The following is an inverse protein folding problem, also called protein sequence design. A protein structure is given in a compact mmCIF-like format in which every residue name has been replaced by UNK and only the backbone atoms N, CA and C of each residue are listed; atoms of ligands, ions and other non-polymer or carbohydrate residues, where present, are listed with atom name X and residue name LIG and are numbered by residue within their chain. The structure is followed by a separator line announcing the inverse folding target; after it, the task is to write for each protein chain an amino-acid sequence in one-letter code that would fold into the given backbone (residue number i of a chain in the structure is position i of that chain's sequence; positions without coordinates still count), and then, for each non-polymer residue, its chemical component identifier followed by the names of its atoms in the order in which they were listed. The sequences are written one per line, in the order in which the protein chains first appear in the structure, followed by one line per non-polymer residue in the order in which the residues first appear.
data_IF_767719964129
#
_entry.id   IF_767719964129
#
_cell.length_a   1.000
_cell.length_b   1.000
_cell.length_c   1.000
_cell.angle_alpha   90.00
_cell.angle_beta   90.00
_cell.angle_gamma   90.00
#
_symmetry.space_group_name_H-M   'P 1'
#
loop_
_entity.id
_entity.type
_entity.pdbx_description
1 polymer ?
#
# COMPACT_ATOMS: atom_id res chain seq x y z
N UNK A 1 76.18 -36.84 -38.63
CA UNK A 1 76.51 -36.31 -40.30
C UNK A 1 75.53 -36.62 -41.17
N UNK A 2 74.46 -35.11 -41.37
CA UNK A 2 75.15 -34.00 -41.62
C UNK A 2 74.95 -34.49 -43.80
N UNK A 3 73.71 -34.17 -44.24
CA UNK A 3 72.71 -33.96 -45.11
C UNK A 3 72.47 -32.68 -45.48
N UNK A 4 72.63 -31.97 -46.66
CA UNK A 4 72.42 -30.44 -47.10
C UNK A 4 71.63 -30.65 -47.35
N UNK A 5 70.77 -29.62 -48.37
CA UNK A 5 70.50 -28.07 -48.47
C UNK A 5 69.70 -27.68 -49.16
N UNK A 6 69.13 -26.44 -48.87
CA UNK A 6 68.10 -25.72 -49.85
C UNK A 6 66.91 -25.49 -50.33
N UNK A 7 66.51 -24.54 -49.90
CA UNK A 7 65.74 -23.64 -51.04
C UNK A 7 64.06 -23.92 -50.53
N UNK A 8 63.49 -22.43 -50.47
CA UNK A 8 62.65 -22.35 -50.80
C UNK A 8 61.17 -21.16 -50.15
N UNK A 9 60.91 -20.05 -51.29
CA UNK A 9 59.86 -18.75 -50.85
C UNK A 9 58.66 -19.59 -50.57
N UNK A 10 58.13 -18.85 -49.50
CA UNK A 10 56.34 -18.97 -49.64
C UNK A 10 55.87 -18.49 -48.63
N UNK A 11 55.49 -17.15 -49.05
CA UNK A 11 53.93 -16.39 -48.34
C UNK A 11 53.02 -17.37 -47.38
N UNK A 12 52.82 -17.63 -46.71
CA UNK A 12 51.60 -18.44 -45.54
C UNK A 12 50.91 -17.85 -44.77
N UNK A 13 49.45 -17.37 -45.77
CA UNK A 13 48.35 -16.81 -45.00
C UNK A 13 47.97 -17.62 -43.50
N UNK A 14 48.20 -16.68 -42.42
CA UNK A 14 47.70 -17.20 -41.37
C UNK A 14 46.03 -16.14 -41.30
N UNK A 15 45.13 -17.53 -41.20
CA UNK A 15 44.05 -16.98 -40.93
C UNK A 15 43.95 -16.36 -39.13
N UNK A 16 43.79 -15.79 -39.19
CA UNK A 16 43.54 -14.78 -37.49
C UNK A 16 41.70 -15.25 -36.99
N UNK A 17 41.96 -16.46 -36.57
CA UNK A 17 40.39 -16.24 -35.96
C UNK A 17 39.80 -15.35 -35.00
N UNK A 18 38.39 -14.76 -35.51
CA UNK A 18 37.90 -14.30 -34.97
C UNK A 18 37.53 -14.31 -33.82
N UNK A 19 37.89 -14.27 -32.81
CA UNK A 19 37.24 -14.41 -31.19
C UNK A 19 35.89 -13.65 -31.71
N UNK A 20 34.93 -14.34 -30.68
CA UNK A 20 33.46 -13.43 -30.79
C UNK A 20 33.38 -12.30 -29.67
N UNK A 21 32.88 -11.32 -30.45
CA UNK A 21 33.19 -9.66 -29.82
C UNK A 21 32.60 -9.99 -28.93
N UNK A 22 32.90 -9.58 -27.64
CA UNK A 22 32.35 -9.40 -25.82
C UNK A 22 31.06 -8.63 -26.60
N UNK A 23 29.91 -8.84 -26.66
CA UNK A 23 28.52 -8.36 -26.68
C UNK A 23 28.98 -7.36 -25.60
N UNK A 24 28.72 -6.32 -25.19
CA UNK A 24 28.51 -5.44 -24.45
C UNK A 24 26.95 -5.24 -24.34
N UNK A 25 26.95 -6.17 -22.81
CA UNK A 25 25.26 -6.23 -22.78
C UNK A 25 25.20 -5.06 -21.94
N UNK A 26 24.15 -4.16 -22.89
CA UNK A 26 23.97 -2.84 -22.34
C UNK A 26 22.85 -3.11 -21.58
N UNK A 27 23.12 -3.13 -20.37
CA UNK A 27 22.61 -3.17 -19.29
C UNK A 27 21.17 -2.21 -19.23
N UNK A 28 20.32 -2.20 -19.40
CA UNK A 28 18.56 -1.81 -19.01
C UNK A 28 19.20 -1.00 -17.79
N UNK A 29 19.31 0.53 -18.00
CA UNK A 29 19.18 1.04 -17.27
C UNK A 29 18.10 1.54 -16.50
N UNK A 30 18.44 1.14 -14.79
CA UNK A 30 17.83 2.38 -13.64
C UNK A 30 16.65 1.95 -13.47
N UNK A 31 15.75 0.76 -13.32
CA UNK A 31 14.55 0.46 -12.57
C UNK A 31 15.03 0.26 -11.18
N UNK A 32 14.69 1.44 -9.93
CA UNK A 32 14.43 0.87 -8.91
C UNK A 32 13.77 -0.16 -8.61
N UNK A 33 14.22 -0.80 -7.33
CA UNK A 33 13.11 -1.61 -6.17
C UNK A 33 11.52 -1.18 -6.15
N UNK A 34 11.45 0.16 -5.79
CA UNK A 34 10.05 0.70 -5.73
C UNK A 34 9.27 1.11 -6.79
N UNK A 35 10.15 1.20 -8.33
CA UNK A 35 9.69 1.15 -9.88
C UNK A 35 9.39 -0.32 -10.21
N UNK A 36 9.54 -1.30 -9.81
CA UNK A 36 9.38 -2.72 -10.00
C UNK A 36 8.48 -3.07 -9.24
N UNK A 37 8.23 -2.63 -8.09
CA UNK A 37 6.93 -2.48 -7.01
C UNK A 37 5.97 -2.44 -7.56
N UNK A 38 5.87 -0.80 -8.30
CA UNK A 38 4.81 -0.43 -8.66
C UNK A 38 4.18 -0.71 -10.03
N UNK A 39 5.33 -1.51 -11.02
CA UNK A 39 4.61 -2.23 -12.04
C UNK A 39 4.33 -4.02 -11.22
N UNK A 40 3.98 -4.31 -10.75
CA UNK A 40 4.02 -5.71 -10.04
C UNK A 40 2.31 -5.31 -9.66
N UNK A 41 2.14 -4.51 -8.92
CA UNK A 41 0.68 -4.08 -8.37
C UNK A 41 0.09 -3.40 -9.17
N UNK A 42 -1.59 -3.17 -8.85
CA UNK A 42 -2.46 -2.02 -9.24
C UNK A 42 -3.06 -2.04 -8.26
N UNK A 43 -3.59 -0.82 -7.83
CA UNK A 43 -4.43 -0.05 -7.15
C UNK A 43 -5.96 0.69 -7.74
N UNK A 44 -6.78 0.13 -6.70
CA UNK A 44 -8.08 0.43 -7.68
C UNK A 44 -8.95 0.90 -6.62
N UNK A 45 -9.53 1.94 -7.18
CA UNK A 45 -10.05 3.13 -6.01
C UNK A 45 -11.29 3.22 -5.61
N UNK A 46 -12.51 3.06 -4.49
CA UNK A 46 -13.61 2.82 -4.73
C UNK A 46 -13.73 3.76 -3.74
N UNK A 47 -14.43 4.71 -4.19
CA UNK A 47 -14.78 6.09 -3.39
C UNK A 47 -16.64 5.81 -3.36
N UNK A 48 -17.06 6.15 -1.87
CA UNK A 48 -18.40 5.84 -1.33
C UNK A 48 -19.05 7.17 -2.03
N UNK A 49 -19.87 7.15 -2.14
CA UNK A 49 -21.13 8.58 -2.41
C UNK A 49 -21.65 9.28 -0.98
N UNK A 50 -21.92 8.22 0.25
CA UNK A 50 -22.37 9.59 1.15
C UNK A 50 -21.25 10.00 2.04
N UNK A 51 -20.08 9.15 2.26
CA UNK A 51 -18.86 10.39 3.24
C UNK A 51 -17.50 10.28 2.01
N UNK A 52 -17.62 9.73 0.99
CA UNK A 52 -16.67 10.18 0.05
C UNK A 52 -15.19 9.18 0.93
N UNK A 53 -15.48 8.35 1.43
CA UNK A 53 -14.10 7.38 1.60
C UNK A 53 -13.76 6.14 0.81
N UNK A 54 -12.09 6.36 0.41
CA UNK A 54 -11.61 5.42 -0.70
C UNK A 54 -11.17 4.17 0.09
N UNK A 55 -11.99 3.52 -0.41
CA UNK A 55 -11.88 1.83 -0.11
C UNK A 55 -10.04 1.47 -1.18
N UNK A 56 -9.93 1.01 -0.70
CA UNK A 56 -8.24 0.59 -1.90
C UNK A 56 -8.25 -1.21 -1.81
N UNK A 57 -8.49 -1.31 -3.28
CA UNK A 57 -8.29 -2.95 -3.43
C UNK A 57 -6.54 -3.03 -4.17
N UNK A 58 -5.56 -3.62 -3.55
CA UNK A 58 -4.80 -3.54 -4.19
C UNK A 58 -4.33 -5.22 -4.60
N UNK A 59 -4.31 -5.38 -6.23
CA UNK A 59 -3.95 -6.54 -6.97
C UNK A 59 -2.71 -6.68 -7.02
N UNK A 60 -1.82 -8.19 -6.75
CA UNK A 60 -0.78 -8.35 -7.62
C UNK A 60 -0.93 -8.81 -9.33
N UNK A 61 -0.27 -8.52 -9.92
CA UNK A 61 -0.80 -8.37 -11.46
C UNK A 61 -0.26 -9.36 -12.21
N UNK A 62 0.26 -10.35 -11.47
CA UNK A 62 0.77 -11.74 -11.94
C UNK A 62 0.41 -12.84 -11.47
N UNK A 63 -0.75 -12.42 -10.38
CA UNK A 63 -1.28 -13.32 -9.19
C UNK A 63 -2.81 -13.26 -9.50
N UNK A 64 -3.89 -14.38 -8.44
CA UNK A 64 -5.12 -13.97 -7.86
C UNK A 64 -5.27 -13.15 -6.60
N UNK A 65 -3.95 -13.06 -6.43
CA UNK A 65 -3.73 -12.30 -4.72
C UNK A 65 -4.29 -11.19 -5.04
N UNK A 66 -5.08 -10.50 -3.91
CA UNK A 66 -5.28 -9.15 -3.20
C UNK A 66 -5.44 -8.55 -2.06
N UNK A 67 -5.35 -7.53 -1.95
CA UNK A 67 -5.47 -6.95 -0.22
C UNK A 67 -6.70 -5.84 -0.37
N UNK A 68 -7.50 -5.71 0.62
CA UNK A 68 -8.47 -5.00 0.52
C UNK A 68 -8.18 -4.40 1.79
N UNK A 69 -8.00 -2.44 1.51
CA UNK A 69 -7.91 -1.79 2.52
C UNK A 69 -9.41 -0.65 2.96
N UNK A 70 -9.77 -0.53 4.27
CA UNK A 70 -11.32 -0.20 4.74
C UNK A 70 -12.38 -0.36 3.68
N UNK A 71 -13.01 -1.61 3.57
CA UNK A 71 -14.07 -1.85 3.45
C UNK A 71 -14.95 -0.99 3.81
N UNK A 72 -15.16 -0.10 3.14
CA UNK A 72 -16.52 0.79 3.25
C UNK A 72 -18.19 0.44 2.79
N UNK A 73 -18.95 1.21 2.64
CA UNK A 73 -20.15 1.58 2.46
C UNK A 73 -20.17 0.98 0.65
N UNK A 74 -18.79 1.11 0.10
CA UNK A 74 -18.57 0.80 -1.53
C UNK A 74 -18.52 -0.72 -1.65
N UNK A 75 -18.98 -1.84 -0.62
CA UNK A 75 -18.35 -3.09 -0.75
C UNK A 75 -18.70 -3.58 -2.04
N UNK A 76 -19.80 -3.55 -2.60
CA UNK A 76 -20.46 -4.06 -3.50
C UNK A 76 -19.84 -3.66 -4.41
N UNK A 77 -19.23 -2.99 -5.52
CA UNK A 77 -18.40 -2.34 -6.39
C UNK A 77 -16.71 -2.96 -5.88
N UNK A 78 -16.43 -3.23 -4.98
CA UNK A 78 -15.07 -4.29 -4.42
C UNK A 78 -15.68 -5.93 -4.51
N UNK A 79 -16.79 -6.13 -4.51
CA UNK A 79 -17.04 -7.97 -4.57
C UNK A 79 -17.24 -7.33 -6.19
N UNK A 80 -17.62 -6.39 -7.05
CA UNK A 80 -17.98 -6.80 -8.50
C UNK A 80 -16.67 -7.06 -9.14
N UNK A 81 -16.02 -6.23 -8.43
CA UNK A 81 -14.35 -6.25 -9.14
C UNK A 81 -13.05 -7.85 -8.54
N UNK A 82 -13.72 -7.82 -7.65
CA UNK A 82 -12.81 -9.51 -6.94
C UNK A 82 -13.67 -10.49 -7.58
N UNK A 83 -15.05 -10.39 -8.11
CA UNK A 83 -15.21 -11.57 -9.28
C UNK A 83 -14.81 -11.80 -10.54
N UNK A 84 -15.12 -10.58 -11.18
CA UNK A 84 -14.86 -9.76 -12.81
C UNK A 84 -13.17 -10.59 -12.58
N UNK A 85 -12.54 -10.52 -11.94
CA UNK A 85 -11.47 -10.60 -11.84
C UNK A 85 -10.45 -12.13 -11.18
N UNK A 86 -11.46 -12.77 -10.59
CA UNK A 86 -11.76 -13.90 -9.76
C UNK A 86 -10.55 -13.80 -9.18
N UNK A 87 -10.19 -12.94 -8.58
CA UNK A 87 -8.88 -12.42 -7.41
C UNK A 87 -9.50 -13.27 -6.03
N UNK A 88 -8.68 -13.11 -5.51
CA UNK A 88 -8.83 -14.04 -3.95
C UNK A 88 -7.91 -12.99 -2.74
N UNK A 89 -8.80 -12.04 -1.89
CA UNK A 89 -8.23 -11.46 -0.53
C UNK A 89 -7.41 -12.11 0.16
N UNK A 90 -6.49 -12.37 0.14
CA UNK A 90 -5.40 -12.12 1.14
C UNK A 90 -5.42 -11.87 2.44
N UNK A 91 -6.14 -10.71 2.42
CA UNK A 91 -5.89 -10.07 4.12
C UNK A 91 -7.08 -8.91 4.09
N UNK A 92 -8.03 -8.73 4.93
CA UNK A 92 -8.57 -6.82 5.12
C UNK A 92 -7.74 -6.44 5.78
N UNK A 93 -7.19 -5.16 5.89
CA UNK A 93 -6.58 -4.08 6.06
C UNK A 93 -7.33 -2.88 6.63
N UNK A 94 -7.35 -2.45 7.54
CA UNK A 94 -8.22 -1.38 8.12
C UNK A 94 -6.96 -0.37 9.06
N UNK A 95 -7.07 0.71 8.57
CA UNK A 95 -6.61 1.92 8.98
C UNK A 95 -7.21 2.31 10.25
N UNK A 96 -8.16 2.69 10.76
CA UNK A 96 -8.97 2.53 12.16
C UNK A 96 -10.14 2.40 11.81
N UNK A 97 -10.75 2.37 13.10
CA UNK A 97 -11.93 1.53 13.41
C UNK A 97 -13.62 2.95 12.93
N UNK A 98 -13.54 4.11 12.20
CA UNK A 98 -14.99 4.63 11.83
C UNK A 98 -15.46 4.10 11.12
N UNK A 99 -17.14 4.20 10.66
CA UNK A 99 -17.82 3.35 10.64
C UNK A 99 -17.69 3.00 8.76
N UNK A 100 -17.50 4.36 8.36
CA UNK A 100 -17.04 4.54 6.88
C UNK A 100 -15.96 3.69 5.84
N UNK A 101 -15.12 3.24 7.32
CA UNK A 101 -13.86 2.51 6.95
C UNK A 101 -14.12 1.03 7.04
N UNK A 102 -14.86 0.44 8.02
CA UNK A 102 -15.29 -0.36 8.26
C UNK A 102 -16.81 -1.80 8.35
N UNK A 103 -17.71 -0.40 7.96
CA UNK A 103 -19.14 -1.36 7.13
C UNK A 103 -18.97 -2.57 6.50
N UNK A 104 -18.09 -2.37 5.71
CA UNK A 104 -18.13 -3.66 4.72
C UNK A 104 -17.50 -4.58 5.01
N UNK A 105 -16.52 -4.53 6.21
CA UNK A 105 -15.76 -5.94 6.66
C UNK A 105 -16.29 -7.22 6.88
N UNK A 106 -17.41 -7.38 8.06
CA UNK A 106 -18.21 -8.42 7.86
C UNK A 106 -18.52 -9.24 7.14
N UNK A 107 -18.84 -8.39 5.95
CA UNK A 107 -19.84 -8.68 4.51
C UNK A 107 -18.66 -9.14 4.03
N UNK A 108 -17.40 -8.59 3.64
CA UNK A 108 -16.38 -9.34 2.89
C UNK A 108 -15.37 -10.91 3.89
N UNK A 109 -15.25 -10.25 4.95
CA UNK A 109 -15.45 -11.29 5.30
C UNK A 109 -15.62 -12.69 5.57
N UNK A 110 -17.15 -12.97 5.33
CA UNK A 110 -17.96 -14.03 5.43
C UNK A 110 -17.81 -14.32 4.28
N UNK A 111 -17.35 -13.45 3.21
CA UNK A 111 -17.58 -14.17 1.54
C UNK A 111 -15.97 -14.38 0.99
N UNK A 112 -14.87 -14.07 1.91
CA UNK A 112 -13.70 -14.20 1.38
C UNK A 112 -13.19 -15.30 2.53
N UNK A 113 -12.97 -15.52 4.02
CA UNK A 113 -12.33 -15.84 4.69
C UNK A 113 -11.30 -15.34 5.38
N UNK A 114 -11.03 -14.03 4.76
CA UNK A 114 -9.83 -13.46 4.25
C UNK A 114 -9.95 -12.92 6.14
N UNK A 115 -8.59 -12.78 6.66
CA UNK A 115 -8.16 -12.88 8.22
C UNK A 115 -8.08 -11.00 8.30
N UNK A 116 -8.68 -10.33 9.08
CA UNK A 116 -8.48 -9.02 9.27
C UNK A 116 -7.33 -8.69 10.42
N UNK A 117 -6.78 -7.58 9.72
CA UNK A 117 -5.75 -7.12 10.26
C UNK A 117 -6.16 -5.51 10.86
N UNK A 118 -5.94 -4.84 11.64
CA UNK A 118 -6.55 -4.13 12.60
C UNK A 118 -5.69 -3.86 14.14
N UNK A 119 -5.22 -2.57 14.27
CA UNK A 119 -4.92 -1.92 15.44
C UNK A 119 -5.68 -1.90 16.74
N UNK A 120 -5.54 -2.89 17.48
CA UNK A 120 -6.37 -3.70 18.50
C UNK A 120 -6.90 -2.05 19.75
N UNK A 121 -6.24 -1.07 19.39
CA UNK A 121 -6.59 -0.14 20.49
C UNK A 121 -8.26 0.77 20.04
N UNK A 122 -8.15 0.43 18.47
CA UNK A 122 -9.53 1.51 17.99
C UNK A 122 -10.97 0.07 17.81
N UNK A 123 -10.56 -0.46 18.83
CA UNK A 123 -11.72 -1.62 19.24
C UNK A 123 -12.59 -0.79 20.09
N UNK A 124 -11.77 0.37 20.71
CA UNK A 124 -12.85 1.28 21.96
C UNK A 124 -13.48 1.78 21.26
N UNK A 125 -13.78 2.52 19.92
CA UNK A 125 -14.23 3.74 19.33
C UNK A 125 -15.25 2.78 18.59
N UNK A 126 -15.35 1.54 18.24
CA UNK A 126 -16.97 1.05 17.69
C UNK A 126 -17.72 0.32 19.03
N UNK A 127 -19.04 1.03 18.34
CA UNK A 127 -19.90 1.05 19.34
C UNK A 127 -20.78 -0.09 18.54
N UNK A 128 -21.03 -1.66 17.97
CA UNK A 128 -21.14 -1.88 17.28
C UNK A 128 -22.83 -2.24 17.38
N UNK A 129 -23.69 -1.61 18.43
CA UNK A 129 -25.04 -1.77 18.67
C UNK A 129 -25.55 -0.27 18.17
N UNK A 130 -24.59 0.45 18.46
CA UNK A 130 -24.76 2.50 17.88
C UNK A 130 -24.81 2.18 16.72
N UNK A 131 -24.12 1.54 15.94
CA UNK A 131 -23.23 1.70 14.46
C UNK A 131 -24.29 0.81 13.67
N UNK A 132 -24.28 -0.30 14.18
CA UNK A 132 -25.62 -1.13 13.18
C UNK A 132 -27.06 -0.58 13.42
N UNK A 133 -27.71 0.25 13.88
CA UNK A 133 -28.62 1.08 13.61
C UNK A 133 -28.85 2.07 13.09
N UNK A 134 -27.57 3.02 12.71
CA UNK A 134 -27.65 3.70 11.47
C UNK A 134 -28.35 3.10 9.87
N UNK A 135 -29.02 4.25 9.46
CA UNK A 135 -30.00 4.04 8.65
C UNK A 135 -28.84 3.62 6.83
N UNK A 136 -27.82 3.92 7.13
CA UNK A 136 -26.85 3.75 5.85
C UNK A 136 -26.06 1.90 6.36
N UNK A 137 -25.81 1.85 7.47
CA UNK A 137 -25.09 0.53 7.87
C UNK A 137 -25.85 -0.69 6.53
N UNK A 138 -24.62 -1.72 6.33
CA UNK A 138 -25.06 -2.73 5.20
C UNK A 138 -25.54 -3.98 6.21
N UNK A 139 -26.63 -4.02 5.57
CA UNK A 139 -27.31 -5.65 6.42
C UNK A 139 -25.72 -7.11 6.51
N UNK A 140 -25.63 -7.67 7.46
CA UNK A 140 -24.87 -7.84 7.79
C UNK A 140 -23.09 -7.06 8.40
N UNK A 141 -23.43 -5.95 8.51
CA UNK A 141 -22.80 -5.49 9.97
C UNK A 141 -23.20 -6.30 11.28
N UNK A 142 -21.34 -6.93 11.65
CA UNK A 142 -21.65 -7.05 13.28
C UNK A 142 -20.17 -7.34 13.66
N UNK A 143 -20.25 -6.90 14.77
CA UNK A 143 -18.64 -7.51 15.53
C UNK A 143 -17.65 -8.29 14.87
N UNK A 144 -16.68 -8.23 14.73
CA UNK A 144 -15.53 -8.91 13.85
C UNK A 144 -14.35 -8.93 14.79
N UNK A 145 -13.34 -10.43 14.62
CA UNK A 145 -12.16 -10.15 15.84
C UNK A 145 -11.00 -9.99 14.68
N UNK A 146 -10.29 -9.29 15.44
CA UNK A 146 -8.77 -9.07 14.92
C UNK A 146 -8.04 -10.51 15.07
N UNK A 147 -7.52 -11.00 13.09
CA UNK A 147 -6.95 -11.94 13.56
C UNK A 147 -5.54 -11.26 13.20
N UNK A 148 -4.66 -10.06 12.57
CA UNK A 148 -3.83 -9.90 12.73
C UNK A 148 -3.77 -8.66 13.60
N UNK A 149 -3.23 -8.76 14.85
CA UNK A 149 -3.49 -7.31 15.63
C UNK A 149 -2.11 -6.82 15.02
N UNK A 150 -2.38 -5.19 14.93
CA UNK A 150 -1.80 -4.08 13.95
C UNK A 150 -0.82 -3.41 15.19
N UNK A 151 0.51 -2.81 14.54
CA UNK A 151 1.45 -1.99 15.74
C UNK A 151 2.77 -1.74 15.01
N UNK A 152 3.18 -0.43 15.25
CA UNK A 152 3.72 0.51 14.48
C UNK A 152 4.99 -1.03 13.89
N UNK A 153 6.00 -0.42 12.82
CA UNK A 153 6.77 -1.45 12.33
C UNK A 153 6.92 -2.61 11.87
N UNK A 154 5.59 -2.89 12.28
CA UNK A 154 5.00 -4.21 11.99
C UNK A 154 5.23 -4.28 10.51
N UNK A 155 5.92 -5.64 9.66
CA UNK A 155 6.07 -5.87 8.56
C UNK A 155 4.99 -6.93 8.44
N UNK A 156 3.87 -6.95 7.14
CA UNK A 156 2.84 -8.01 6.71
C UNK A 156 3.70 -8.37 5.50
N UNK A 157 3.51 -10.04 5.15
CA UNK A 157 4.01 -10.29 4.41
C UNK A 157 2.73 -10.18 3.17
N UNK A 158 2.82 -10.36 1.93
CA UNK A 158 1.99 -10.50 0.72
C UNK A 158 2.67 -11.03 -0.09
N UNK A 159 2.42 -12.17 -0.69
CA UNK A 159 2.95 -12.62 -1.72
C UNK A 159 4.97 -12.87 -1.65
N UNK A 160 5.43 -12.27 -2.43
CA UNK A 160 6.65 -12.00 -2.96
C UNK A 160 7.23 -10.46 -2.03
N UNK A 161 6.41 -9.67 -1.47
CA UNK A 161 6.29 -8.33 -1.39
C UNK A 161 6.07 -8.16 0.53
N UNK A 162 6.34 -7.39 0.71
CA UNK A 162 5.96 -6.69 1.82
C UNK A 162 5.37 -5.18 2.36
N UNK A 163 4.39 -5.40 3.36
CA UNK A 163 3.91 -4.00 3.61
C UNK A 163 4.25 -3.43 4.83
N UNK A 164 4.65 -2.33 5.11
CA UNK A 164 5.21 -2.20 6.45
C UNK A 164 3.95 -0.97 7.07
N UNK A 165 3.40 -1.15 8.31
CA UNK A 165 2.64 -0.45 9.00
C UNK A 165 3.33 0.19 10.00
N UNK A 166 2.61 1.81 9.81
CA UNK A 166 3.12 2.56 10.56
C UNK A 166 2.21 3.10 11.97
N UNK A 167 2.12 2.96 13.15
CA UNK A 167 0.92 3.62 13.76
C UNK A 167 1.28 5.19 13.85
N UNK A 168 -0.19 5.70 13.82
CA UNK A 168 -0.40 7.00 13.33
C UNK A 168 -1.13 8.25 14.18
N UNK A 169 -1.25 7.63 15.59
CA UNK A 169 -2.19 7.92 16.59
C UNK A 169 -2.81 9.53 16.22
N UNK A 170 -4.42 10.13 16.60
CA UNK A 170 -4.36 11.55 16.94
C UNK A 170 -6.11 11.55 16.23
N UNK A 171 -6.43 11.17 15.02
CA UNK A 171 -7.62 10.83 14.13
C UNK A 171 -8.51 9.82 15.46
N UNK A 172 -7.87 8.42 15.75
CA UNK A 172 -8.23 7.84 16.40
C UNK A 172 -6.68 7.03 17.13
N UNK A 173 -6.92 6.40 18.15
CA UNK A 173 -5.98 5.98 18.95
C UNK A 173 -5.33 4.52 18.29
N UNK A 174 -5.96 3.97 17.12
CA UNK A 174 -5.83 3.13 16.49
C UNK A 174 -5.58 3.33 15.45
N UNK A 175 -4.95 4.65 14.98
CA UNK A 175 -5.12 4.85 13.73
C UNK A 175 -3.55 4.48 13.02
N UNK A 176 -3.66 3.67 11.72
CA UNK A 176 -2.35 3.29 11.39
C UNK A 176 -2.25 4.19 9.52
N UNK A 177 -1.10 3.96 9.12
CA UNK A 177 -0.99 4.01 7.77
C UNK A 177 -0.25 2.45 7.24
N UNK A 178 -0.53 2.26 6.01
CA UNK A 178 -0.03 1.30 5.39
C UNK A 178 0.91 2.14 3.97
N UNK A 179 2.37 1.40 4.73
CA UNK A 179 3.38 1.93 3.41
C UNK A 179 3.70 0.26 2.60
N UNK A 180 3.19 0.78 1.38
CA UNK A 180 3.80 -0.58 0.20
C UNK A 180 4.47 0.16 -0.87
N UNK A 181 6.37 -0.09 -0.55
CA UNK A 181 6.73 0.47 -1.31
C UNK A 181 6.93 2.01 -1.23
N UNK A 182 6.83 2.80 -2.41
CA UNK A 182 6.90 4.37 -2.43
C UNK A 182 4.96 4.82 -1.96
N UNK A 183 4.38 4.09 -2.02
CA UNK A 183 2.92 4.33 -1.69
C UNK A 183 2.15 4.27 -0.44
N UNK A 184 1.54 4.53 -0.04
CA UNK A 184 1.48 5.09 2.05
C UNK A 184 -0.30 5.68 1.69
N UNK A 185 -1.00 4.12 1.99
CA UNK A 185 -2.20 4.38 2.13
C UNK A 185 -2.79 4.97 3.84
N UNK A 186 -3.18 5.98 3.94
CA UNK A 186 -2.88 7.10 4.94
C UNK A 186 -4.13 6.75 6.52
N UNK A 187 -5.15 6.22 5.37
CA UNK A 187 -6.49 6.76 6.13
C UNK A 187 -7.23 7.97 6.65
N UNK A 188 -7.26 8.12 7.66
CA UNK A 188 -7.69 9.99 8.25
C UNK A 188 -6.31 10.35 8.51
N UNK A 189 -5.26 10.33 8.47
CA UNK A 189 -4.18 10.67 9.31
C UNK A 189 -3.78 11.98 8.19
N UNK A 190 -3.21 11.70 6.91
CA UNK A 190 -3.32 12.98 6.29
C UNK A 190 -3.59 13.11 4.91
N UNK A 191 -4.30 14.25 4.68
CA UNK A 191 -5.15 14.46 3.59
C UNK A 191 -4.20 16.07 2.48
N UNK A 192 -4.67 16.11 1.21
CA UNK A 192 -4.44 16.77 0.31
C UNK A 192 -4.55 18.42 1.12
N UNK A 193 -3.22 18.81 1.49
CA UNK A 193 -3.17 19.90 2.56
C UNK A 193 -4.52 20.19 3.61
N UNK A 194 -4.74 19.11 4.21
CA UNK A 194 -5.33 18.59 5.45
C UNK A 194 -4.93 17.89 6.54
N UNK A 195 -5.54 17.17 7.32
CA UNK A 195 -5.38 16.32 8.29
C UNK A 195 -6.88 15.65 8.98
N UNK A 196 -6.52 14.45 9.20
CA UNK A 196 -8.25 14.09 10.28
C UNK A 196 -8.40 15.10 11.20
N UNK A 197 -9.89 15.32 11.28
CA UNK A 197 -10.35 15.76 12.76
C UNK A 197 -10.06 14.91 13.87
N UNK A 198 -9.97 15.90 14.75
CA UNK A 198 -9.27 14.75 16.44
C UNK A 198 -10.16 15.54 17.43
N UNK A 199 -11.76 15.97 17.35
CA UNK A 199 -12.41 16.35 17.72
C UNK A 199 -13.86 15.01 18.51
N UNK A 200 -13.53 13.94 17.80
CA UNK A 200 -14.18 12.72 18.30
C UNK A 200 -13.39 12.07 18.90
N UNK A 201 -13.88 10.81 20.18
CA UNK A 201 -13.30 10.07 20.41
C UNK A 201 -12.01 9.27 20.27
N UNK A 202 -11.22 9.33 20.82
CA UNK A 202 -9.73 8.78 20.73
C UNK A 202 -9.40 10.02 20.06
N UNK A 203 -9.51 11.25 19.40
CA UNK A 203 -9.31 12.43 18.69
C UNK A 203 -8.33 12.56 19.59
N UNK A 204 -7.02 13.49 19.11
CA UNK A 204 -5.90 14.13 19.48
C UNK A 204 -5.03 14.96 18.81
N UNK A 205 -5.15 16.26 18.59
CA UNK A 205 -4.75 17.17 17.83
C UNK A 205 -2.64 17.22 17.52
N UNK A 206 -2.59 17.13 19.28
CA UNK A 206 -1.08 16.92 19.13
C UNK A 206 -0.39 15.63 19.00
N UNK A 207 -1.24 14.81 19.35
CA UNK A 207 -1.07 13.38 18.32
C UNK A 207 -0.58 13.51 16.95
N UNK A 208 -2.38 13.59 16.35
CA UNK A 208 -2.15 13.91 14.44
C UNK A 208 -1.11 14.68 14.32
N UNK A 209 -0.62 15.52 14.78
CA UNK A 209 0.26 16.47 14.35
C UNK A 209 2.31 16.00 14.59
N UNK A 210 2.09 14.97 15.48
CA UNK A 210 3.36 14.26 16.05
C UNK A 210 3.33 12.93 15.21
N UNK A 211 2.07 12.09 15.04
CA UNK A 211 2.48 11.38 13.66
C UNK A 211 2.72 11.84 12.22
N UNK A 212 2.38 12.66 12.07
CA UNK A 212 2.23 13.35 10.50
C UNK A 212 4.05 13.84 10.65
N UNK A 213 4.70 14.46 11.40
CA UNK A 213 5.59 15.67 11.36
C UNK A 213 6.78 14.14 11.72
N UNK A 214 6.89 13.26 12.20
CA UNK A 214 8.01 12.41 13.23
C UNK A 214 7.84 11.13 12.54
N UNK A 215 6.27 10.66 11.74
CA UNK A 215 6.59 9.53 11.21
C UNK A 215 6.47 9.56 9.69
N UNK A 216 4.90 10.07 9.15
CA UNK A 216 4.62 10.59 7.77
C UNK A 216 6.05 11.26 7.01
N UNK A 217 6.14 12.35 7.38
CA UNK A 217 7.33 13.44 7.10
C UNK A 217 8.82 12.66 7.10
N UNK A 218 8.86 11.62 7.77
CA UNK A 218 10.38 11.03 7.89
C UNK A 218 10.46 9.89 6.34
N UNK A 219 9.37 9.43 6.13
CA UNK A 219 8.85 8.99 4.41
C UNK A 219 10.04 9.75 3.75
N UNK A 220 10.19 9.11 2.63
CA UNK A 220 10.83 9.56 1.17
C UNK A 220 9.93 10.81 0.64
N UNK A 221 10.10 11.98 0.23
CA UNK A 221 9.46 12.94 -0.15
C UNK A 221 8.64 12.72 -1.93
N UNK A 222 8.92 11.63 -2.55
CA UNK A 222 8.33 11.30 -3.08
C UNK A 222 7.22 9.75 -3.08
N UNK A 223 6.99 9.93 -1.58
CA UNK A 223 5.89 8.90 -1.26
C UNK A 223 4.86 9.20 -1.78
N UNK A 224 3.58 8.72 -2.22
CA UNK A 224 2.17 9.20 -2.49
C UNK A 224 1.78 8.60 -1.41
N UNK A 225 0.58 9.76 -0.97
CA UNK A 225 -0.25 9.36 -0.04
C UNK A 225 -2.16 9.51 -0.03
N UNK A 226 -2.38 7.91 -0.46
CA UNK A 226 -3.70 7.60 -0.58
C UNK A 226 -4.63 7.35 0.70
N UNK A 227 -5.00 9.17 0.85
CA UNK A 227 -6.28 9.42 2.38
C UNK A 227 -6.97 8.39 1.97
N UNK A 228 -7.98 8.37 3.27
CA UNK A 228 -9.12 7.71 3.94
C UNK A 228 -10.24 8.56 2.47
N UNK A 229 -10.39 9.97 2.51
CA UNK A 229 -10.93 10.87 1.62
C UNK A 229 -10.28 11.82 0.79
N UNK A 230 -10.86 12.12 -0.37
CA UNK A 230 -10.29 13.38 -0.97
C UNK A 230 -9.20 12.43 -2.17
N UNK A 231 -8.64 13.69 -2.84
CA UNK A 231 -7.30 13.07 -4.05
C UNK A 231 -5.97 12.66 -2.88
N UNK A 232 -5.23 11.59 -3.76
CA UNK A 232 -4.01 11.59 -3.64
C UNK A 232 -3.60 12.85 -3.31
N UNK A 233 -1.82 12.77 -2.13
CA UNK A 233 -1.13 13.80 -2.24
C UNK A 233 0.15 13.08 -2.41
N UNK A 234 1.05 13.79 -2.01
CA UNK A 234 2.74 13.23 -1.57
C UNK A 234 3.37 13.92 -0.22
N UNK A 235 4.59 13.18 0.45
CA UNK A 235 4.88 13.49 1.75
C UNK A 235 5.43 14.72 1.03
N UNK A 236 6.32 15.49 0.02
CA UNK A 236 7.09 16.43 -0.41
C UNK A 236 5.78 17.49 -0.42
N UNK A 237 4.63 17.37 -0.87
CA UNK A 237 3.75 18.62 -0.91
C UNK A 237 2.99 19.10 0.26
N UNK A 238 3.05 17.99 0.89
CA UNK A 238 1.82 18.08 2.28
C UNK A 238 3.48 18.83 3.24
N UNK A 239 4.80 18.61 3.66
CA UNK A 239 5.82 18.58 4.21
C UNK A 239 5.81 20.31 3.68
N UNK A 240 5.46 20.68 2.38
CA UNK A 240 5.69 22.22 2.53
C UNK A 240 4.31 23.26 2.14
N UNK A 241 3.33 22.60 2.13
CA UNK A 241 2.17 23.32 1.81
C UNK A 241 0.78 22.88 2.55
N UNK A 242 1.54 22.23 3.74
CA UNK A 242 0.12 21.67 4.79
C UNK A 242 0.11 23.06 6.12
N UNK A 243 -1.11 23.50 5.30
CA UNK A 243 -1.30 24.42 6.72
C UNK A 243 -1.78 23.94 7.93
N UNK A 244 -2.17 23.15 8.80
CA UNK A 244 -2.40 21.74 9.80
C UNK A 244 -0.89 21.58 10.29
N UNK A 245 0.58 21.11 9.55
CA UNK A 245 1.09 20.98 9.79
C UNK A 245 2.67 21.18 9.15
N UNK A 246 2.73 22.76 9.50
CA UNK A 246 4.31 22.97 8.88
C UNK A 246 5.30 22.18 9.22
N UNK A 247 6.63 22.23 8.09
CA UNK A 247 7.20 21.67 8.29
C UNK A 247 8.39 22.49 8.89
N UNK A 248 8.66 22.99 10.74
CA UNK A 248 9.16 23.80 10.80
C UNK A 248 10.67 23.54 10.62
#
# INVERSE_FOLDING_TARGET
MGWRSAGGDGAGDRQGTRGPDPCVARGVAGVTPAEVLRATLEVSIFVDELFGENCFLIRRRDTSAALVIDPGLQLERVRQQLRADNLQVDRILITHGHIDHIAGVSGLQVETGAPIAMHPEDLAIIDWDQLGQLRFTPDGFAPFSIDTPLAHDVTLPFQDLSLRVLHTPGHTEGSVCFVFGLDCFAGDTLFQRGIGRTDLPGGDMRKIVFSIRRVLYALPPKTLVYPGHGPRTSIEEERLLNPFVPAG
#
